data_IF_600836762799
#
_entry.id   IF_600836762799
#
_cell.length_a   1.000
_cell.length_b   1.000
_cell.length_c   1.000
_cell.angle_alpha   90.00
_cell.angle_beta   90.00
_cell.angle_gamma   90.00
#
_symmetry.space_group_name_H-M   'P 1'
#
loop_
_entity.id
_entity.type
_entity.pdbx_description
1 polymer ?
#
# COMPACT_ATOMS: atom_id res chain seq x y z
N UNK A 1 -14.14 23.85 12.03
CA UNK A 1 -13.38 23.66 11.20
C UNK A 1 -12.46 22.10 11.35
N UNK A 2 -13.12 21.46 10.70
CA UNK A 2 -12.51 19.94 10.41
C UNK A 2 -11.16 19.73 9.32
N UNK A 3 -10.05 19.98 10.09
CA UNK A 3 -9.03 19.86 9.38
C UNK A 3 -9.14 18.32 7.82
N UNK A 4 -8.82 19.07 6.98
CA UNK A 4 -8.65 17.73 6.01
C UNK A 4 -7.67 16.63 6.35
N UNK A 5 -8.03 15.32 6.79
CA UNK A 5 -7.12 14.02 7.54
C UNK A 5 -6.97 13.43 6.17
N UNK A 6 -5.65 12.72 5.87
CA UNK A 6 -4.99 11.96 5.26
C UNK A 6 -6.31 10.60 5.38
N UNK A 7 -6.73 9.85 4.35
CA UNK A 7 -7.33 9.02 4.14
C UNK A 7 -6.31 7.93 3.77
N UNK A 8 -6.44 6.58 4.33
CA UNK A 8 -6.05 5.54 3.86
C UNK A 8 -7.05 4.37 3.39
N UNK A 9 -7.07 4.21 1.63
CA UNK A 9 -8.17 3.19 1.50
C UNK A 9 -7.18 2.01 0.84
N UNK A 10 -8.15 0.83 1.15
CA UNK A 10 -7.73 -0.40 0.80
C UNK A 10 -9.47 -1.41 0.65
N UNK A 11 -9.17 -2.47 0.32
CA UNK A 11 -9.87 -3.66 0.10
C UNK A 11 -11.36 -2.95 -0.38
N UNK A 12 -12.41 -3.07 0.34
CA UNK A 12 -13.75 -2.58 -0.31
C UNK A 12 -13.69 -1.10 -0.72
N UNK A 13 -13.24 -0.11 -0.10
CA UNK A 13 -13.25 1.09 -0.48
C UNK A 13 -12.76 1.51 -2.20
N UNK A 14 -11.37 0.53 -2.31
CA UNK A 14 -11.41 0.37 -3.76
C UNK A 14 -11.83 0.27 -4.85
N UNK A 15 -12.46 -0.91 -4.46
CA UNK A 15 -13.28 -1.56 -5.09
C UNK A 15 -15.07 -0.28 -5.48
N UNK A 16 -15.21 0.39 -4.62
CA UNK A 16 -16.85 1.52 -4.09
C UNK A 16 -16.05 2.69 -5.15
N UNK A 17 -14.81 3.15 -5.19
CA UNK A 17 -14.19 4.13 -5.74
C UNK A 17 -13.97 3.71 -7.67
N UNK A 18 -13.66 2.34 -7.97
CA UNK A 18 -13.52 1.71 -9.11
C UNK A 18 -14.87 1.50 -9.60
N UNK A 19 -15.98 1.34 -9.25
CA UNK A 19 -17.26 1.46 -9.13
C UNK A 19 -18.17 2.32 -9.15
N UNK A 20 -17.55 3.77 -9.06
CA UNK A 20 -18.09 5.03 -9.22
C UNK A 20 -19.20 5.25 -7.98
N UNK A 21 -19.01 4.49 -6.96
CA UNK A 21 -19.72 4.65 -6.29
C UNK A 21 -19.39 5.43 -4.62
N UNK A 22 -18.03 5.73 -5.21
CA UNK A 22 -17.67 6.94 -4.18
C UNK A 22 -16.75 7.83 -4.85
N UNK A 23 -17.07 9.01 -4.79
CA UNK A 23 -15.82 10.18 -4.78
C UNK A 23 -14.67 10.37 -4.85
N UNK A 24 -13.86 10.66 -5.29
CA UNK A 24 -12.12 10.78 -4.50
C UNK A 24 -11.87 12.14 -4.86
N UNK A 25 -12.26 12.96 -3.55
CA UNK A 25 -12.20 14.37 -3.33
C UNK A 25 -10.84 14.80 -3.91
N UNK A 26 -10.20 15.68 -4.38
CA UNK A 26 -8.63 15.85 -4.68
C UNK A 26 -8.18 16.64 -3.60
N UNK A 27 -8.93 17.43 -2.95
CA UNK A 27 -8.36 18.05 -1.61
C UNK A 27 -8.39 17.31 -0.42
N UNK A 28 -8.42 16.03 -1.02
CA UNK A 28 -8.27 15.28 0.94
C UNK A 28 -6.89 14.48 0.07
N UNK A 29 -6.00 14.32 1.33
CA UNK A 29 -4.68 13.69 0.81
C UNK A 29 -4.78 12.09 0.81
N UNK A 30 -4.45 11.48 -0.13
CA UNK A 30 -4.96 9.91 0.15
C UNK A 30 -3.87 8.77 -0.23
N UNK A 31 -3.81 8.28 0.75
CA UNK A 31 -3.08 6.56 -0.22
C UNK A 31 -4.19 5.54 0.22
N UNK A 32 -3.97 5.06 -1.70
CA UNK A 32 -4.28 3.54 -2.11
C UNK A 32 -3.72 2.37 -1.71
N UNK A 33 -3.80 1.48 -1.30
CA UNK A 33 -2.71 0.10 -1.15
C UNK A 33 -3.28 -0.99 -2.16
N UNK A 34 -3.99 -0.75 -3.10
CA UNK A 34 -4.23 -2.20 -4.20
C UNK A 34 -3.50 -3.19 -4.09
N UNK A 35 -3.79 -3.97 -4.14
CA UNK A 35 -3.15 -5.55 -4.98
C UNK A 35 -3.41 -5.27 -6.52
N UNK A 36 -2.35 -6.11 -7.24
CA UNK A 36 -2.58 -6.52 -8.48
C UNK A 36 -4.20 -6.21 -9.34
N UNK A 37 -5.02 -7.02 -8.59
CA UNK A 37 -6.76 -7.02 -8.83
C UNK A 37 -7.20 -6.04 -8.55
N UNK A 38 -7.21 -5.59 -7.63
CA UNK A 38 -7.86 -3.97 -6.99
C UNK A 38 -7.39 -2.75 -8.56
N UNK A 39 -6.08 -2.94 -8.51
CA UNK A 39 -4.98 -1.76 -9.30
C UNK A 39 -6.42 -2.19 -10.68
N UNK A 40 -6.06 -2.75 -10.76
CA UNK A 40 -6.86 -3.60 -12.30
C UNK A 40 -8.23 -3.10 -12.50
N UNK A 41 -8.98 -2.95 -11.09
CA UNK A 41 -10.43 -2.23 -11.32
C UNK A 41 -10.51 -1.07 -11.39
N UNK A 42 -9.60 -0.65 -10.63
CA UNK A 42 -9.35 1.29 -10.65
C UNK A 42 -9.16 1.40 -11.98
N UNK A 43 -7.75 1.07 -12.37
CA UNK A 43 -7.31 1.44 -14.00
C UNK A 43 -8.55 0.80 -14.69
N UNK A 44 -9.66 0.10 -15.14
CA UNK A 44 -10.55 -0.40 -16.27
C UNK A 44 -9.41 -0.81 -16.75
N UNK A 45 -8.86 -2.19 -16.91
CA UNK A 45 -7.69 -3.25 -17.69
C UNK A 45 -7.53 -4.39 -16.65
N UNK A 46 -7.14 -5.44 -17.50
CA UNK A 46 -6.79 -6.90 -17.19
C UNK A 46 -6.01 -6.72 -16.17
N UNK A 47 -5.79 -8.01 -15.33
CA UNK A 47 -4.91 -7.40 -14.05
C UNK A 47 -3.64 -8.32 -14.81
N UNK A 48 -3.38 -8.93 -15.57
CA UNK A 48 -2.51 -9.19 -16.33
C UNK A 48 -1.76 -8.00 -17.02
N UNK A 49 -2.49 -7.05 -17.58
CA UNK A 49 -1.39 -5.54 -17.88
C UNK A 49 -1.14 -4.78 -16.50
N UNK A 50 -1.78 -5.12 -15.19
CA UNK A 50 -1.04 -4.01 -14.50
C UNK A 50 -0.01 -4.63 -13.73
N UNK A 51 0.07 -6.49 -13.71
CA UNK A 51 1.35 -7.63 -13.27
C UNK A 51 2.58 -7.00 -14.44
N UNK A 52 2.29 -6.72 -16.09
CA UNK A 52 2.98 -7.13 -16.76
C UNK A 52 4.04 -5.54 -16.76
N UNK A 53 3.35 -4.08 -16.22
CA UNK A 53 4.41 -3.01 -16.05
C UNK A 53 3.51 -2.26 -14.54
N UNK A 54 3.66 -2.74 -13.42
CA UNK A 54 3.27 -2.46 -12.41
C UNK A 54 3.67 -1.19 -11.79
N UNK A 55 5.39 -0.62 -12.19
CA UNK A 55 5.83 0.63 -11.86
C UNK A 55 5.13 1.75 -12.66
N UNK A 56 4.89 1.71 -13.99
CA UNK A 56 4.02 2.76 -14.73
C UNK A 56 2.40 2.47 -14.24
N UNK A 57 1.94 1.50 -13.83
CA UNK A 57 0.32 1.47 -13.72
C UNK A 57 -0.08 2.17 -12.13
N UNK A 58 0.93 2.06 -11.30
CA UNK A 58 1.28 2.43 -10.02
C UNK A 58 1.06 4.13 -10.49
N UNK A 59 2.31 4.51 -11.08
CA UNK A 59 2.04 6.00 -11.40
C UNK A 59 1.01 6.63 -12.40
N UNK A 60 0.46 5.56 -12.88
CA UNK A 60 -0.98 6.27 -13.46
C UNK A 60 -2.08 6.36 -12.92
N UNK A 61 -2.16 5.58 -11.76
CA UNK A 61 -3.31 5.52 -10.49
C UNK A 61 -2.85 6.58 -10.01
N UNK A 62 -1.76 6.46 -9.47
CA UNK A 62 -1.30 7.92 -8.76
C UNK A 62 -1.59 9.23 -9.38
N UNK A 63 -1.45 9.21 -10.44
CA UNK A 63 -1.79 10.38 -10.91
C UNK A 63 -3.39 10.88 -11.59
N UNK A 64 -4.09 9.57 -11.54
CA UNK A 64 -5.28 9.75 -12.16
C UNK A 64 -6.30 10.12 -10.37
N UNK A 65 -6.18 9.70 -9.76
CA UNK A 65 -6.72 9.65 -8.20
C UNK A 65 -5.85 11.18 -7.39
N UNK A 66 -4.85 11.63 -8.03
CA UNK A 66 -4.34 12.32 -7.05
C UNK A 66 -3.54 12.03 -6.09
N UNK A 67 -3.71 10.46 -5.70
CA UNK A 67 -3.48 9.98 -4.68
C UNK A 67 -2.16 9.28 -4.42
N UNK A 68 -1.15 9.13 -3.32
CA UNK A 68 0.06 8.23 -3.06
C UNK A 68 -0.37 6.70 -3.18
N UNK A 69 -0.26 5.67 -4.16
CA UNK A 69 -0.41 4.57 -4.45
C UNK A 69 0.90 3.52 -3.96
N UNK A 70 0.18 2.44 -3.33
CA UNK A 70 1.16 1.65 -2.72
C UNK A 70 0.64 -0.15 -3.54
N UNK A 71 0.97 -0.17 -4.54
CA UNK A 71 0.61 -1.26 -5.80
C UNK A 71 1.58 -2.80 -4.78
N UNK A 72 0.37 -3.19 -4.19
CA UNK A 72 0.94 -4.49 -3.26
C UNK A 72 1.61 -5.90 -4.12
N UNK A 73 2.69 -6.51 -3.69
CA UNK A 73 3.16 -7.89 -4.41
C UNK A 73 4.32 -8.02 -3.98
N UNK A 74 4.73 -9.14 -5.06
CA UNK A 74 6.58 -9.12 -4.72
C UNK A 74 6.79 -8.29 -5.61
N UNK A 75 7.92 -7.33 -4.97
CA UNK A 75 8.73 -5.77 -5.17
C UNK A 75 7.26 -4.92 -5.38
N UNK A 76 6.80 -4.50 -4.10
CA UNK A 76 5.78 -3.35 -3.84
C UNK A 76 6.31 -2.16 -4.77
N UNK A 77 5.50 -1.54 -5.28
CA UNK A 77 5.55 -0.48 -5.61
C UNK A 77 4.97 0.72 -5.14
N UNK A 78 5.25 1.77 -4.69
CA UNK A 78 5.06 3.13 -3.96
C UNK A 78 5.41 4.24 -4.91
N UNK A 79 4.15 4.80 -5.37
CA UNK A 79 3.91 6.37 -6.63
C UNK A 79 3.53 7.25 -5.96
N UNK A 80 4.22 8.43 -5.99
CA UNK A 80 2.68 9.98 -5.76
C UNK A 80 2.42 10.23 -7.38
N UNK A 81 1.64 10.73 -6.80
CA UNK A 81 1.08 11.77 -8.13
C UNK A 81 1.66 12.86 -8.54
N UNK A 82 2.88 13.43 -7.73
CA UNK A 82 4.05 14.54 -7.66
C UNK A 82 5.31 13.88 -8.88
N UNK A 83 5.18 15.24 -9.31
CA UNK A 83 6.89 15.06 -10.35
C UNK A 83 7.80 14.93 -10.07
N UNK A 84 8.16 15.23 -8.47
CA UNK A 84 9.26 15.26 -8.08
C UNK A 84 9.65 14.73 -7.38
N UNK A 85 8.82 13.48 -6.75
CA UNK A 85 9.05 12.34 -6.66
C UNK A 85 9.18 11.24 -6.88
N UNK A 86 10.02 10.45 -6.07
CA UNK A 86 10.45 8.74 -6.68
C UNK A 86 9.64 7.85 -6.50
N UNK A 87 9.13 7.05 -7.92
CA UNK A 87 9.22 5.73 -7.01
C UNK A 87 9.57 4.81 -6.93
N UNK A 88 9.80 4.58 -5.88
CA UNK A 88 10.36 3.73 -4.37
C UNK A 88 9.44 1.94 -4.97
N UNK A 89 10.95 1.50 -5.09
CA UNK A 89 10.19 -0.54 -4.75
C UNK A 89 11.00 -1.30 -4.13
N UNK A 90 10.28 -1.54 -2.99
CA UNK A 90 10.31 -2.61 -1.74
C UNK A 90 10.62 -4.17 -2.27
N UNK A 91 11.66 -4.32 -2.32
CA UNK A 91 12.10 -6.06 -2.83
C UNK A 91 12.23 -6.88 -1.55
N UNK A 92 11.95 -6.34 -0.43
CA UNK A 92 11.77 -7.45 0.77
C UNK A 92 10.38 -7.80 1.15
N UNK A 93 10.18 -8.98 1.75
CA UNK A 93 9.47 -9.87 1.92
C UNK A 93 9.47 -10.96 1.59
N UNK A 94 8.49 -12.06 1.47
CA UNK A 94 8.27 -13.41 1.32
C UNK A 94 7.15 -14.03 0.89
N UNK A 95 7.60 -15.12 0.24
CA UNK A 95 5.46 -15.94 -0.19
C UNK A 95 4.77 -15.99 0.79
N UNK A 96 5.39 -16.28 2.18
CA UNK A 96 4.42 -16.44 3.74
C UNK A 96 3.60 -15.15 4.13
N UNK A 97 4.00 -14.44 3.37
CA UNK A 97 2.99 -12.95 3.41
C UNK A 97 1.91 -13.03 2.96
N UNK A 98 1.52 -14.23 1.91
CA UNK A 98 0.65 -14.08 0.52
C UNK A 98 -0.55 -14.70 1.52
N UNK A 99 -0.88 -14.00 2.92
CA UNK A 99 -2.09 -14.81 3.58
C UNK A 99 -3.03 -13.33 4.07
N UNK A 100 -3.99 -13.68 4.67
CA UNK A 100 -5.03 -12.57 4.73
C UNK A 100 -4.84 -11.84 6.16
N UNK A 101 -5.54 -10.92 6.04
CA UNK A 101 -4.44 -9.39 7.09
C UNK A 101 -3.68 -8.64 6.80
N UNK A 102 -2.71 -9.59 6.08
CA UNK A 102 -1.32 -8.34 5.50
C UNK A 102 -1.95 -7.48 5.17
N UNK A 103 -2.62 -6.99 4.53
CA UNK A 103 -3.04 -5.72 4.23
C UNK A 103 -3.66 -4.74 5.38
N UNK A 104 -4.33 -5.32 6.00
CA UNK A 104 -4.65 -4.59 7.12
C UNK A 104 -3.49 -4.09 7.98
N UNK A 105 -2.60 -4.84 8.10
CA UNK A 105 -1.11 -4.33 9.02
C UNK A 105 -0.76 -3.42 8.58
N UNK A 106 -0.25 -3.55 6.51
CA UNK A 106 0.34 -2.59 6.20
C UNK A 106 -0.48 -1.16 6.43
N UNK A 107 -1.85 -1.35 5.74
CA UNK A 107 -2.57 0.11 6.35
C UNK A 107 -2.64 0.56 7.36
N UNK A 108 -2.89 -0.25 8.30
CA UNK A 108 -2.22 0.12 9.97
C UNK A 108 -1.15 0.88 10.42
N UNK A 109 -0.30 0.42 9.90
CA UNK A 109 0.61 1.33 10.08
C UNK A 109 1.32 2.11 9.31
N UNK A 110 1.28 1.98 8.30
CA UNK A 110 0.58 3.57 7.08
C UNK A 110 0.12 4.74 7.80
N UNK A 111 -1.14 4.30 8.46
CA UNK A 111 -1.71 4.96 9.08
C UNK A 111 -1.32 5.60 10.64
N UNK A 112 -0.68 5.11 10.93
CA UNK A 112 -0.10 5.11 12.43
C UNK A 112 1.45 5.89 11.91
N UNK A 113 2.05 5.94 11.32
CA UNK A 113 3.07 6.82 10.51
C UNK A 113 2.81 7.90 10.26
N UNK A 114 1.42 8.59 9.27
CA UNK A 114 0.90 9.58 8.98
C UNK A 114 0.46 9.90 9.90
N UNK A 115 0.09 9.29 11.06
CA UNK A 115 -0.69 10.06 12.09
C UNK A 115 0.25 10.68 13.26
N UNK A 116 1.73 10.07 13.04
CA UNK A 116 2.70 10.89 13.56
C UNK A 116 3.85 11.68 12.67
N UNK A 117 2.95 12.07 11.54
CA UNK A 117 3.09 13.91 11.12
C UNK A 117 4.09 13.53 9.78
N UNK A 118 4.68 12.03 9.52
CA UNK A 118 5.14 11.73 8.43
C UNK A 118 4.71 12.47 7.05
N UNK A 119 4.93 12.65 5.70
CA UNK A 119 4.70 12.78 4.85
C UNK A 119 3.82 11.83 3.91
N UNK A 120 3.28 11.84 2.85
CA UNK A 120 2.72 10.62 2.65
C UNK A 120 3.20 9.95 2.08
N UNK A 121 4.06 9.54 1.19
CA UNK A 121 5.10 9.07 0.91
C UNK A 121 6.29 8.63 1.52
N UNK A 122 6.84 9.55 2.87
CA UNK A 122 7.56 8.98 3.57
C UNK A 122 6.69 8.02 4.35
N UNK A 123 5.60 7.77 5.14
CA UNK A 123 4.72 7.03 5.79
C UNK A 123 4.51 5.93 4.30
N UNK A 124 4.42 5.83 3.61
CA UNK A 124 3.93 5.05 2.49
C UNK A 124 5.58 4.14 2.09
N UNK A 125 6.83 4.59 2.09
CA UNK A 125 7.80 4.28 1.80
C UNK A 125 8.18 3.29 3.50
N UNK A 126 8.33 3.85 3.61
CA UNK A 126 8.90 3.35 5.80
C UNK A 126 7.59 1.99 6.14
N UNK A 127 6.38 2.61 5.76
CA UNK A 127 5.60 1.71 6.33
C UNK A 127 6.29 0.51 5.77
N UNK A 128 5.69 0.37 4.46
CA UNK A 128 6.23 -0.91 2.98
C UNK A 128 7.55 -1.86 3.91
N UNK A 129 8.46 -1.03 4.01
CA UNK A 129 9.86 -1.35 4.18
C UNK A 129 9.98 -2.04 5.69
N UNK A 130 9.04 -1.80 6.75
CA UNK A 130 9.44 -1.53 7.95
C UNK A 130 7.80 -3.30 7.91
N UNK A 131 7.37 -3.37 7.21
CA UNK A 131 5.72 -4.51 7.19
C UNK A 131 6.76 -5.54 6.07
N UNK A 132 7.61 -4.95 5.35
CA UNK A 132 8.40 -6.10 4.51
C UNK A 132 9.70 -7.16 5.39
N UNK A 133 9.92 -6.22 6.33
CA UNK A 133 10.88 -6.62 7.07
C UNK A 133 10.67 -7.36 8.40
N UNK A 134 9.50 -7.03 9.20
CA UNK A 134 8.60 -7.79 10.52
C UNK A 134 8.51 -8.99 9.30
N UNK A 135 7.75 -9.04 8.37
CA UNK A 135 7.72 -9.83 7.51
C UNK A 135 8.45 -11.27 7.30
N UNK A 136 9.80 -10.82 7.07
CA UNK A 136 11.08 -11.93 6.68
C UNK A 136 11.37 -12.50 7.91
N UNK A 137 11.66 -11.17 9.01
CA UNK A 137 11.68 -11.74 10.79
C UNK A 137 10.98 -13.51 11.67
N UNK A 138 9.77 -12.42 10.83
CA UNK A 138 8.06 -13.84 11.17
C UNK A 138 8.71 -14.82 10.24
N UNK A 139 8.89 -15.54 9.05
CA UNK A 139 9.58 -15.77 8.16
C UNK A 139 10.70 -16.75 8.85
N UNK A 140 11.49 -16.17 9.19
CA UNK A 140 12.77 -16.65 9.89
C UNK A 140 12.15 -17.90 10.92
N UNK A 141 10.82 -17.33 11.58
CA UNK A 141 10.46 -18.03 13.10
C UNK A 141 9.51 -18.82 12.87
N UNK A 142 8.69 -19.00 11.96
CA UNK A 142 7.37 -19.56 11.39
C UNK A 142 7.04 -20.42 10.21
N UNK A 143 8.00 -19.69 9.34
CA UNK A 143 8.02 -20.09 7.52
C UNK A 143 6.74 -20.23 7.37
N UNK A 144 6.15 -21.20 6.54
CA UNK A 144 4.87 -21.41 5.91
C UNK A 144 3.90 -20.65 6.65
N UNK A 145 3.96 -21.04 8.22
CA UNK A 145 2.76 -20.98 9.23
C UNK A 145 2.43 -19.64 9.66
N UNK A 146 3.77 -18.53 9.32
CA UNK A 146 3.53 -17.13 9.60
C UNK A 146 1.69 -16.44 9.34
N UNK A 147 1.78 -15.82 10.46
CA UNK A 147 -0.21 -14.95 10.33
C UNK A 147 0.38 -13.41 10.59
N UNK A 148 -0.67 -12.72 9.79
CA UNK A 148 -0.25 -11.15 9.72
C UNK A 148 -0.11 -11.00 11.28
N UNK A 149 -1.00 -11.30 12.02
CA UNK A 149 -0.46 -11.53 13.68
C UNK A 149 0.71 -11.38 14.28
N UNK A 150 1.85 -12.38 13.55
CA UNK A 150 2.85 -12.42 13.74
C UNK A 150 3.77 -10.97 13.03
N UNK A 151 3.20 -10.78 12.28
CA UNK A 151 4.28 -9.86 11.74
C UNK A 151 4.09 -8.37 12.30
N UNK A 152 2.71 -8.27 12.87
CA UNK A 152 1.85 -7.04 13.65
C UNK A 152 2.66 -7.18 14.80
N UNK A 153 2.90 -8.10 15.52
CA UNK A 153 3.69 -7.99 17.33
C UNK A 153 4.92 -7.92 16.53
N UNK A 154 5.65 -8.35 15.29
CA UNK A 154 7.26 -7.97 15.17
C UNK A 154 7.24 -6.80 14.62
N UNK A 155 6.51 -5.67 14.23
CA UNK A 155 6.56 -4.14 13.94
C UNK A 155 7.32 -3.52 15.35
N UNK A 156 8.10 -2.64 14.68
CA UNK A 156 8.87 -2.24 16.06
C UNK A 156 9.88 -3.07 17.22
N UNK A 157 9.85 -4.08 16.39
CA UNK A 157 11.15 -4.72 16.71
C UNK A 157 12.73 -4.42 15.82
N UNK A 158 13.93 -3.94 16.36
CA UNK A 158 14.93 -3.86 15.72
C UNK A 158 14.89 -3.26 14.34
N UNK A 159 13.91 -1.92 14.43
CA UNK A 159 13.98 -0.44 13.47
C UNK A 159 15.13 0.14 14.01
#
# INVERSE_FOLDING_TARGET
>A
MYKRQPLICDADALNLIAENAVTVPPEIPWIFTPHPGEASRLAGVATGEVESDRVNWAAKLAKRYAAVVILKGAGTVIASPSKDDQICICVGGNPGMATGGMGDVLAGLTGALVAQGLSLMEASALGVATHARAGDLAWERYGVGLTATDVANGLGVDL
#
